data_IF_052992827845
#
_entry.id   IF_052992827845
#
_cell.length_a   1.000
_cell.length_b   1.000
_cell.length_c   1.000
_cell.angle_alpha   90.00
_cell.angle_beta   90.00
_cell.angle_gamma   90.00
#
_symmetry.space_group_name_H-M   'P 1'
#
loop_
_entity.id
_entity.type
_entity.pdbx_description
1 polymer ?
#
# COMPACT_ATOMS: atom_id res chain seq x y z
N UNK A 1 14.43 24.07 -13.63
CA UNK A 1 14.77 22.50 -13.85
C UNK A 1 15.16 21.75 -12.64
N UNK A 2 13.55 21.31 -12.09
CA UNK A 2 13.87 20.45 -10.46
C UNK A 2 15.03 19.34 -10.71
N UNK A 3 16.10 19.66 -10.60
CA UNK A 3 16.51 18.51 -9.91
C UNK A 3 16.08 18.14 -8.37
N UNK A 4 15.33 17.44 -8.64
CA UNK A 4 14.55 16.63 -7.47
C UNK A 4 15.38 15.33 -7.05
N UNK A 5 16.60 15.83 -6.27
CA UNK A 5 17.56 14.51 -5.53
C UNK A 5 16.69 13.64 -5.17
N UNK A 6 15.53 14.03 -4.57
CA UNK A 6 15.17 13.38 -3.38
C UNK A 6 13.52 12.70 -3.98
N UNK A 7 13.64 12.04 -5.63
CA UNK A 7 12.91 11.74 -6.48
C UNK A 7 13.72 10.56 -6.95
N UNK A 8 12.57 9.40 -7.13
CA UNK A 8 13.16 7.70 -7.98
C UNK A 8 12.18 7.78 -8.90
N UNK A 9 11.75 6.56 -9.76
CA UNK A 9 11.17 6.05 -10.96
C UNK A 9 11.43 4.70 -10.74
N UNK A 10 10.24 3.85 -10.51
CA UNK A 10 10.01 2.66 -10.80
C UNK A 10 9.32 2.03 -12.19
N UNK A 11 9.71 1.55 -13.00
CA UNK A 11 9.65 1.20 -14.60
C UNK A 11 9.36 -0.13 -14.25
N UNK A 12 8.04 -0.54 -15.02
CA UNK A 12 7.51 -1.89 -14.88
C UNK A 12 7.84 -2.28 -16.55
N UNK A 13 7.91 -3.59 -16.24
CA UNK A 13 7.85 -4.52 -17.73
C UNK A 13 6.98 -3.99 -19.03
N UNK A 14 6.39 -3.15 -19.04
CA UNK A 14 5.04 -2.86 -19.60
C UNK A 14 5.00 -1.64 -20.18
N UNK A 15 6.20 -1.02 -19.94
CA UNK A 15 6.74 0.44 -20.18
C UNK A 15 5.84 1.44 -19.36
N UNK A 16 5.15 1.27 -18.38
CA UNK A 16 4.46 1.73 -17.19
C UNK A 16 5.15 2.37 -16.33
N UNK A 17 5.54 3.96 -16.11
CA UNK A 17 6.47 4.31 -15.27
C UNK A 17 5.78 5.47 -13.92
N UNK A 18 6.00 5.13 -12.64
CA UNK A 18 5.74 5.85 -11.69
C UNK A 18 6.59 6.47 -11.20
N UNK A 19 6.21 7.88 -10.85
CA UNK A 19 7.52 8.84 -10.46
C UNK A 19 6.85 9.47 -8.89
N UNK A 20 7.83 9.23 -7.90
CA UNK A 20 7.70 8.89 -7.03
C UNK A 20 9.04 10.42 -6.27
N UNK A 21 8.27 11.39 -5.31
CA UNK A 21 9.21 11.98 -4.49
C UNK A 21 9.12 11.96 -2.82
N UNK A 22 9.99 12.20 -1.91
CA UNK A 22 10.24 11.78 -0.89
C UNK A 22 11.00 13.19 -0.58
N UNK A 23 10.48 13.65 0.76
CA UNK A 23 10.85 15.20 1.51
C UNK A 23 12.27 15.10 1.46
N UNK A 24 12.99 13.76 1.72
CA UNK A 24 14.20 14.02 2.47
C UNK A 24 15.12 12.60 1.70
N UNK A 25 16.22 12.80 1.53
CA UNK A 25 17.30 11.30 1.10
C UNK A 25 17.08 10.13 1.62
N UNK A 26 16.93 10.15 2.95
CA UNK A 26 16.72 9.11 4.01
C UNK A 26 15.44 9.01 3.40
N UNK A 27 14.46 9.26 3.51
CA UNK A 27 12.86 8.80 3.03
C UNK A 27 13.42 7.84 1.94
N UNK A 28 13.70 8.78 0.69
CA UNK A 28 13.95 8.18 -0.68
C UNK A 28 14.77 6.68 0.05
N UNK A 29 15.87 6.89 0.11
CA UNK A 29 16.30 5.13 1.02
C UNK A 29 15.53 4.27 1.93
N UNK A 30 14.85 4.66 2.66
CA UNK A 30 13.64 3.41 2.81
C UNK A 30 12.62 3.43 2.09
N UNK A 31 11.89 4.01 1.39
CA UNK A 31 11.31 4.17 0.34
C UNK A 31 11.92 2.65 -0.63
N UNK A 32 13.20 3.37 -1.66
CA UNK A 32 13.63 2.08 -2.03
C UNK A 32 14.24 0.77 -1.66
N UNK A 33 14.35 0.98 -0.18
CA UNK A 33 14.41 -0.67 0.50
C UNK A 33 13.15 -1.06 0.27
N UNK A 34 12.09 -0.85 1.06
CA UNK A 34 10.59 -1.48 1.30
C UNK A 34 10.10 -2.16 -0.41
N UNK A 35 10.27 -1.26 -1.70
CA UNK A 35 9.56 -1.01 -2.48
C UNK A 35 10.50 -2.42 -3.19
N UNK A 36 12.07 -2.25 -3.11
CA UNK A 36 12.45 -3.19 -3.70
C UNK A 36 12.40 -4.68 -3.12
N UNK A 37 12.43 -4.94 -2.13
CA UNK A 37 11.66 -6.10 -1.34
C UNK A 37 10.17 -6.49 -1.39
N UNK A 38 9.30 -5.99 -1.86
CA UNK A 38 8.11 -6.03 -1.95
C UNK A 38 7.76 -6.55 -3.64
N UNK A 39 8.14 -5.34 -4.36
CA UNK A 39 7.77 -5.37 -5.74
C UNK A 39 8.16 -6.62 -6.65
N UNK A 40 7.44 -7.20 -7.02
CA UNK A 40 7.65 -8.64 -7.97
C UNK A 40 7.86 -9.96 -6.76
N UNK A 41 7.17 -9.54 -5.52
CA UNK A 41 6.85 -10.81 -4.46
C UNK A 41 5.88 -10.49 -4.24
N UNK A 42 4.69 -10.78 -4.57
CA UNK A 42 3.13 -11.12 -4.70
C UNK A 42 3.16 -12.14 -3.43
N UNK A 43 2.62 -11.83 -2.13
CA UNK A 43 2.94 -12.86 -0.84
C UNK A 43 1.29 -14.25 -2.01
N UNK A 44 1.54 -14.97 -1.40
CA UNK A 44 0.61 -16.07 -1.45
C UNK A 44 -0.67 -15.47 -0.80
N UNK A 45 -1.88 -15.62 -1.39
CA UNK A 45 -2.98 -15.01 -0.74
C UNK A 45 -3.27 -14.02 -0.12
N UNK A 46 -2.86 -12.91 -1.05
CA UNK A 46 -3.06 -11.43 -0.45
C UNK A 46 -4.39 -11.01 0.28
N UNK A 47 -4.11 -10.67 1.33
CA UNK A 47 -5.21 -10.18 2.14
C UNK A 47 -5.97 -8.78 1.72
N UNK A 48 -4.95 -7.77 0.93
CA UNK A 48 -6.09 -7.13 0.00
C UNK A 48 -6.80 -7.65 -0.91
N UNK A 49 -6.92 -8.71 -1.51
CA UNK A 49 -7.05 -9.04 -2.63
C UNK A 49 -8.76 -9.70 -1.73
N UNK A 50 -8.88 -10.66 -1.28
CA UNK A 50 -10.12 -10.52 -0.45
C UNK A 50 -10.83 -9.51 0.12
N UNK A 51 -10.22 -8.64 0.80
CA UNK A 51 -10.79 -7.24 1.20
C UNK A 51 -11.76 -6.55 -0.16
N UNK A 52 -11.14 -6.68 -1.36
CA UNK A 52 -11.14 -6.26 -2.53
C UNK A 52 -12.26 -7.14 -3.13
N UNK A 53 -12.22 -7.82 -3.31
CA UNK A 53 -12.87 -9.50 -3.49
C UNK A 53 -14.74 -8.91 -2.86
N UNK A 54 -14.27 -8.73 -1.11
CA UNK A 54 -15.44 -8.57 -0.39
C UNK A 54 -16.34 -7.08 -0.39
N UNK A 55 -15.78 -6.19 -1.49
CA UNK A 55 -15.97 -4.35 -1.48
C UNK A 55 -16.83 -4.82 -2.46
N UNK A 56 -16.18 -5.78 -3.34
CA UNK A 56 -17.25 -6.01 -4.90
C UNK A 56 -18.35 -6.67 -4.97
N UNK A 57 -18.16 -7.86 -4.00
CA UNK A 57 -19.48 -8.27 -3.64
C UNK A 57 -21.04 -7.36 -2.91
N UNK A 58 -20.09 -6.15 -1.82
CA UNK A 58 -20.98 -5.25 -1.56
C UNK A 58 -21.61 -4.08 -2.80
N UNK A 59 -20.62 -4.30 -3.66
CA UNK A 59 -21.29 -3.10 -4.35
C UNK A 59 -21.90 -3.79 -5.40
N UNK A 60 -21.81 -5.10 -5.64
CA UNK A 60 -22.93 -5.63 -6.56
C UNK A 60 -24.38 -6.29 -5.48
N UNK A 61 -24.40 -6.60 -4.70
CA UNK A 61 -25.42 -7.19 -4.09
C UNK A 61 -26.24 -5.62 -3.26
N UNK A 62 -25.48 -4.43 -3.61
CA UNK A 62 -26.41 -3.42 -3.12
C UNK A 62 -26.44 -3.26 -1.60
N UNK A 63 -25.12 -3.76 -1.03
CA UNK A 63 -25.32 -3.70 0.65
C UNK A 63 -24.86 -2.38 0.99
N UNK A 64 -25.11 -1.62 1.59
CA UNK A 64 -24.54 -0.66 2.39
C UNK A 64 -23.18 -1.08 2.44
N UNK A 65 -21.99 0.08 2.50
CA UNK A 65 -20.71 -0.27 3.01
C UNK A 65 -21.22 -0.47 4.18
N UNK A 66 -20.57 -1.55 5.34
CA UNK A 66 -20.64 -1.40 6.77
C UNK A 66 -19.23 -1.09 7.08
N UNK A 67 -19.25 0.33 7.69
CA UNK A 67 -18.23 1.23 8.48
C UNK A 67 -17.39 0.27 9.57
N UNK A 68 -15.93 0.01 8.55
CA UNK A 68 -15.21 -1.03 9.42
C UNK A 68 -14.97 -0.28 10.60
N UNK A 69 -15.31 -0.88 11.56
CA UNK A 69 -15.22 -0.95 13.20
C UNK A 69 -13.98 -1.40 13.09
N UNK A 70 -12.88 -0.38 13.18
CA UNK A 70 -11.47 -1.01 14.16
C UNK A 70 -11.69 -1.81 15.36
N UNK A 71 -11.58 -2.77 15.40
CA UNK A 71 -11.80 -3.73 17.24
C UNK A 71 -11.02 -2.67 17.99
N UNK A 72 -11.62 -2.04 19.00
CA UNK A 72 -11.37 -1.25 20.09
C UNK A 72 -9.85 -2.00 20.65
N UNK A 73 -8.67 -1.45 20.67
CA UNK A 73 -7.64 -1.92 21.25
C UNK A 73 -7.34 -2.03 22.54
N UNK A 74 -7.32 -3.27 23.04
CA UNK A 74 -7.74 -4.00 24.10
C UNK A 74 -6.32 -3.45 24.79
N UNK A 75 -6.66 -2.14 25.16
CA UNK A 75 -5.55 -1.72 26.43
C UNK A 75 -5.24 -2.74 27.40
N UNK A 76 -4.11 -2.59 27.92
CA UNK A 76 -3.67 -3.94 28.57
C UNK A 76 -4.50 -4.25 30.13
N UNK A 77 -5.00 -5.56 30.61
CA UNK A 77 -5.00 -5.86 31.43
C UNK A 77 -3.55 -6.22 32.18
N UNK A 78 -2.94 -5.32 32.88
CA UNK A 78 -2.28 -5.56 33.78
C UNK A 78 -2.48 -4.70 35.32
N UNK A 79 -2.43 -5.29 36.40
CA UNK A 79 -2.94 -5.08 37.97
C UNK A 79 -3.40 -4.13 38.30
#
# INVERSE_FOLDING_TARGET
MYNVERSFRLAFPNKEVISFFADTEADKAKWLEILRALIGRIPPNPLWAELVWQRQEEILSGAQPRPSVLPPVTEGTSS
#
